data_IF_697609036015
#
_entry.id   IF_697609036015
#
_cell.length_a   1.000
_cell.length_b   1.000
_cell.length_c   1.000
_cell.angle_alpha   90.00
_cell.angle_beta   90.00
_cell.angle_gamma   90.00
#
_symmetry.space_group_name_H-M   'P 1'
#
loop_
_entity.id
_entity.type
_entity.pdbx_description
1 polymer ?
#
# COMPACT_ATOMS: atom_id res chain seq x y z
N UNK A 1 -4.66 -0.96 7.44
CA UNK A 1 -4.93 -0.70 5.90
C UNK A 1 -4.62 0.64 5.68
N UNK A 2 -3.70 0.70 4.20
CA UNK A 2 -3.10 1.88 3.93
C UNK A 2 -3.95 3.63 3.70
N UNK A 3 -5.06 2.99 2.85
CA UNK A 3 -6.04 4.09 2.59
C UNK A 3 -7.00 4.91 3.70
N UNK A 4 -6.96 3.96 5.06
CA UNK A 4 -7.37 4.63 6.29
C UNK A 4 -6.26 5.42 7.31
N UNK A 5 -5.43 4.53 7.11
CA UNK A 5 -3.67 5.81 7.17
C UNK A 5 -3.69 7.07 7.09
N UNK A 6 -3.98 7.16 5.85
CA UNK A 6 -3.77 8.15 4.84
C UNK A 6 -5.26 9.26 5.34
N UNK A 7 -6.43 8.85 5.52
CA UNK A 7 -6.94 9.79 6.14
C UNK A 7 -7.06 10.35 7.09
N UNK A 8 -6.60 9.56 8.09
CA UNK A 8 -6.50 9.81 9.42
C UNK A 8 -4.76 11.06 9.69
N UNK A 9 -3.69 10.82 8.83
CA UNK A 9 -2.78 11.69 8.38
C UNK A 9 -3.46 13.60 8.14
N UNK A 10 -3.75 12.69 6.49
CA UNK A 10 -4.38 13.78 6.09
C UNK A 10 -5.57 14.85 6.79
N UNK A 11 -6.48 14.43 7.55
CA UNK A 11 -6.88 14.80 8.53
C UNK A 11 -6.68 15.46 9.98
N UNK A 12 -5.12 15.51 10.01
CA UNK A 12 -4.44 15.88 11.07
C UNK A 12 -4.78 14.91 12.37
N UNK A 13 -5.12 13.98 12.17
CA UNK A 13 -6.46 13.30 13.46
C UNK A 13 -5.28 11.97 14.07
N UNK A 14 -6.00 11.91 15.15
CA UNK A 14 -4.67 10.76 15.89
C UNK A 14 -5.80 9.52 15.67
N UNK A 15 -5.18 8.36 15.29
CA UNK A 15 -5.87 7.48 15.17
C UNK A 15 -5.84 6.61 16.06
N UNK A 16 -6.72 5.55 16.17
CA UNK A 16 -7.27 4.65 17.59
C UNK A 16 -6.43 3.85 17.71
N UNK A 17 -5.89 3.99 18.74
CA UNK A 17 -5.12 3.32 19.44
C UNK A 17 -4.67 2.24 19.90
N UNK A 18 -5.97 1.41 19.82
CA UNK A 18 -6.31 0.22 20.13
C UNK A 18 -6.26 -0.82 18.95
N UNK A 19 -5.48 -1.86 19.44
CA UNK A 19 -5.18 -3.09 18.47
C UNK A 19 -6.09 -4.07 18.37
N UNK A 20 -7.38 -3.93 19.24
CA UNK A 20 -8.21 -5.04 19.04
C UNK A 20 -9.41 -4.49 18.23
N UNK A 21 -9.41 -5.28 17.64
CA UNK A 21 -11.11 -5.23 15.92
C UNK A 21 -12.19 -4.40 16.52
N UNK A 22 -12.55 -3.29 15.88
CA UNK A 22 -13.76 -2.41 16.88
C UNK A 22 -14.81 -3.14 16.75
N UNK A 23 -15.85 -2.48 17.64
CA UNK A 23 -16.89 -3.82 17.94
C UNK A 23 -17.68 -3.01 16.77
N UNK A 24 -18.88 -4.50 15.99
CA UNK A 24 -19.26 -4.39 14.87
C UNK A 24 -20.38 -3.28 15.28
N UNK A 25 -20.88 -2.75 14.03
CA UNK A 25 -21.57 -1.39 13.98
C UNK A 25 -21.20 -0.21 14.21
N UNK A 26 -20.13 -0.50 15.26
CA UNK A 26 -19.30 1.23 15.63
C UNK A 26 -18.76 1.60 14.64
N UNK A 27 -19.05 3.42 14.71
CA UNK A 27 -18.48 4.33 13.32
C UNK A 27 -17.27 3.75 12.89
N UNK A 28 -16.12 3.06 13.64
CA UNK A 28 -14.82 3.13 13.34
C UNK A 28 -14.83 1.77 12.36
N UNK A 29 -15.68 0.72 12.88
CA UNK A 29 -15.90 -0.48 12.30
C UNK A 29 -16.67 -0.60 11.23
N UNK A 30 -17.98 0.33 10.82
CA UNK A 30 -18.42 0.57 9.75
C UNK A 30 -17.77 1.58 8.72
N UNK A 31 -16.88 2.62 8.74
CA UNK A 31 -15.52 3.21 8.46
C UNK A 31 -14.69 2.68 8.20
N UNK A 32 -13.97 1.06 8.85
CA UNK A 32 -12.84 0.73 8.71
C UNK A 32 -13.59 -0.36 7.13
N UNK A 33 -14.71 -0.90 7.07
CA UNK A 33 -15.28 -1.69 6.33
C UNK A 33 -15.83 -1.10 5.02
N UNK A 34 -16.22 0.29 5.14
CA UNK A 34 -16.11 0.72 3.67
C UNK A 34 -15.32 1.04 3.02
N UNK A 35 -13.90 1.45 3.64
CA UNK A 35 -12.64 1.86 3.43
C UNK A 35 -12.21 0.92 2.60
N UNK A 36 -12.03 -0.40 3.26
CA UNK A 36 -11.64 -1.71 2.63
C UNK A 36 -12.55 -1.76 1.42
N UNK A 37 -13.66 -1.88 1.41
CA UNK A 37 -14.05 -2.06 0.29
C UNK A 37 -14.31 -1.09 -1.05
N UNK A 38 -13.97 -0.25 -0.56
CA UNK A 38 -13.46 1.51 -2.03
C UNK A 38 -11.94 1.40 -1.81
N UNK A 39 -11.29 0.63 -1.35
CA UNK A 39 -9.78 0.11 -1.62
C UNK A 39 -9.98 -0.75 -2.74
N UNK A 40 -10.63 -1.97 -3.45
CA UNK A 40 -10.63 -2.52 -4.62
C UNK A 40 -11.29 -1.47 -5.68
N UNK A 41 -11.16 -0.38 -5.44
CA UNK A 41 -11.71 0.55 -6.63
C UNK A 41 -12.99 0.58 -7.28
N UNK A 42 -13.40 1.70 -8.12
CA UNK A 42 -14.47 1.57 -8.68
C UNK A 42 -15.00 0.69 -9.59
N UNK A 43 -16.01 -0.32 -9.34
CA UNK A 43 -16.37 -1.42 -9.99
C UNK A 43 -15.15 -2.55 -9.85
N UNK A 44 -14.43 -2.40 -8.70
CA UNK A 44 -13.23 -3.56 -8.76
C UNK A 44 -12.34 -3.33 -9.83
N UNK A 45 -12.34 -2.16 -10.12
CA UNK A 45 -11.01 -1.89 -11.05
C UNK A 45 -9.54 -2.01 -10.09
N UNK A 46 -9.37 -2.24 -9.25
CA UNK A 46 -7.87 -2.54 -8.36
C UNK A 46 -7.79 -3.71 -8.21
N UNK A 47 -8.84 -3.94 -8.06
CA UNK A 47 -8.85 -5.33 -7.63
C UNK A 47 -8.47 -6.25 -8.65
N UNK A 48 -9.33 -6.23 -10.14
CA UNK A 48 -8.49 -6.63 -11.67
C UNK A 48 -7.66 -6.59 -11.96
N UNK A 49 -7.03 -5.49 -11.46
CA UNK A 49 -5.49 -4.73 -12.14
C UNK A 49 -4.52 -5.66 -11.07
N UNK A 50 -4.82 -6.10 -9.59
CA UNK A 50 -3.99 -6.58 -9.06
C UNK A 50 -3.96 -7.75 -9.44
N UNK A 51 -5.04 -8.42 -9.72
CA UNK A 51 -5.80 -10.12 -10.61
C UNK A 51 -4.11 -9.99 -11.81
N UNK A 52 -4.55 -8.83 -12.39
CA UNK A 52 -3.93 -9.07 -14.06
C UNK A 52 -2.62 -9.38 -13.65
N UNK A 53 -2.06 -8.52 -13.36
CA UNK A 53 -0.80 -8.08 -12.84
C UNK A 53 0.06 -9.46 -12.54
N UNK A 54 -0.98 -9.87 -11.01
CA UNK A 54 -0.21 -11.43 -10.83
C UNK A 54 -0.15 -12.19 -11.39
N UNK A 55 -0.99 -12.35 -12.94
CA UNK A 55 -1.00 -13.06 -13.89
C UNK A 55 0.43 -13.16 -14.77
N UNK A 56 0.70 -11.63 -14.66
CA UNK A 56 2.20 -11.31 -15.96
C UNK A 56 3.46 -12.18 -15.29
N UNK A 57 4.11 -12.08 -16.12
CA UNK A 57 5.96 -12.36 -16.24
C UNK A 57 6.69 -11.12 -15.73
N UNK A 58 7.51 -11.88 -14.90
CA UNK A 58 8.47 -10.91 -14.35
C UNK A 58 8.89 -9.37 -15.16
N UNK A 59 9.21 -9.88 -16.56
CA UNK A 59 9.41 -8.74 -17.55
C UNK A 59 8.49 -7.84 -17.95
N UNK A 60 7.32 -8.22 -17.66
CA UNK A 60 5.89 -7.69 -18.59
C UNK A 60 5.79 -6.81 -17.50
N UNK A 61 5.86 -7.24 -16.01
CA UNK A 61 5.70 -6.18 -14.66
C UNK A 61 6.54 -4.83 -14.56
N UNK A 62 7.98 -5.22 -14.94
CA UNK A 62 9.46 -4.49 -14.86
C UNK A 62 9.09 -3.00 -15.72
N UNK A 63 8.37 -3.44 -16.96
CA UNK A 63 7.76 -2.35 -17.85
C UNK A 63 6.90 -1.69 -17.82
N UNK A 64 5.89 -2.62 -16.81
CA UNK A 64 4.60 -1.50 -16.21
C UNK A 64 4.66 -1.15 -15.28
N UNK A 65 5.65 -1.41 -14.12
CA UNK A 65 5.93 -0.53 -13.14
C UNK A 65 6.76 0.46 -13.34
N UNK A 66 7.63 0.59 -14.25
CA UNK A 66 8.27 1.76 -14.60
C UNK A 66 7.24 3.31 -14.75
N UNK A 67 6.76 3.21 -15.50
CA UNK A 67 5.88 4.84 -15.68
C UNK A 67 4.60 4.90 -14.36
N UNK A 68 4.71 3.44 -13.19
CA UNK A 68 4.46 3.85 -11.97
C UNK A 68 5.23 4.44 -11.40
N UNK A 69 6.28 4.70 -11.71
CA UNK A 69 7.46 5.46 -10.33
C UNK A 69 7.64 6.65 -10.92
N UNK A 70 7.62 6.86 -12.15
CA UNK A 70 6.98 8.72 -12.69
C UNK A 70 6.27 8.81 -11.68
N UNK A 71 4.86 8.54 -12.07
CA UNK A 71 3.12 8.33 -11.63
C UNK A 71 3.79 8.72 -10.29
N UNK A 72 4.32 8.05 -9.30
CA UNK A 72 4.09 7.83 -8.08
C UNK A 72 5.36 9.44 -7.76
N UNK A 73 6.47 9.44 -8.43
CA UNK A 73 7.00 10.89 -8.17
C UNK A 73 6.76 12.09 -8.11
N UNK A 74 5.53 12.27 -9.66
CA UNK A 74 4.57 12.94 -9.78
C UNK A 74 4.03 13.15 -8.80
N UNK A 75 2.91 12.33 -8.45
CA UNK A 75 1.95 12.20 -6.96
C UNK A 75 2.29 12.82 -5.95
N UNK A 76 4.13 12.16 -5.42
CA UNK A 76 4.52 13.13 -4.17
C UNK A 76 5.12 14.23 -4.14
N UNK A 77 4.72 15.31 -5.18
CA UNK A 77 5.36 16.35 -5.51
C UNK A 77 3.84 17.27 -4.59
N UNK A 78 2.70 16.68 -5.50
CA UNK A 78 1.68 17.28 -5.31
C UNK A 78 0.80 17.06 -3.83
N UNK A 79 1.07 16.27 -3.21
CA UNK A 79 0.17 15.33 -2.20
C UNK A 79 1.61 14.72 -1.05
N UNK A 80 1.15 14.49 -0.04
CA UNK A 80 2.09 14.56 1.25
C UNK A 80 2.03 12.98 1.22
N UNK A 81 1.33 12.30 0.67
CA UNK A 81 0.85 10.81 1.01
C UNK A 81 0.31 10.50 -0.43
N UNK A 82 0.92 9.17 -0.98
CA UNK A 82 0.29 8.06 -2.18
C UNK A 82 0.26 6.79 -1.65
N UNK A 83 -0.59 6.35 -1.87
CA UNK A 83 -1.43 5.11 -1.61
C UNK A 83 -0.95 4.16 -3.09
N UNK A 84 0.30 2.98 -2.63
CA UNK A 84 0.89 2.12 -3.81
C UNK A 84 0.41 0.68 -3.66
N UNK A 85 0.11 0.05 -4.75
CA UNK A 85 -0.49 -1.56 -4.97
C UNK A 85 1.52 -2.26 -5.14
N UNK A 86 1.84 -2.89 -4.49
CA UNK A 86 2.62 -4.11 -4.65
C UNK A 86 2.55 -5.11 -5.01
N UNK A 87 3.22 -5.85 -6.19
CA UNK A 87 2.87 -7.00 -6.44
C UNK A 87 3.72 -8.22 -5.69
N UNK A 88 3.10 -9.36 -5.22
CA UNK A 88 3.95 -9.97 -4.54
C UNK A 88 4.26 -11.62 -5.09
N UNK A 89 2.53 -11.43 -5.48
CA UNK A 89 2.35 -12.95 -6.02
C UNK A 89 2.85 -13.64 -7.33
N UNK A 90 3.07 -14.73 -7.46
CA UNK A 90 3.75 -15.50 -8.43
C UNK A 90 2.52 -15.94 -8.77
N UNK A 91 2.26 -16.40 -10.39
CA UNK A 91 1.72 -17.51 -11.17
C UNK A 91 1.71 -18.80 -10.54
N UNK A 92 1.28 -19.88 -10.45
CA UNK A 92 1.51 -20.96 -10.15
C UNK A 92 2.46 -21.04 -9.01
N UNK A 93 2.78 -20.82 -8.16
CA UNK A 93 3.38 -20.92 -6.88
C UNK A 93 3.03 -22.13 -6.22
N UNK A 94 3.58 -22.28 -4.88
CA UNK A 94 3.00 -23.27 -4.26
C UNK A 94 1.91 -23.76 -3.84
N UNK A 95 1.05 -22.35 -3.65
CA UNK A 95 -0.72 -22.04 -3.57
C UNK A 95 -1.38 -22.54 -5.19
N UNK A 96 -1.09 -22.37 -6.30
CA UNK A 96 -1.12 -22.02 -7.19
C UNK A 96 -1.58 -20.55 -7.52
N UNK A 97 -2.86 -20.41 -8.74
CA UNK A 97 -3.12 -19.10 -9.16
C UNK A 97 -3.68 -18.27 -8.13
N UNK A 98 -3.84 -18.81 -6.76
CA UNK A 98 -5.15 -18.18 -5.76
C UNK A 98 -4.50 -17.02 -4.90
N UNK A 99 -3.15 -16.61 -5.39
CA UNK A 99 -2.94 -15.63 -4.24
C UNK A 99 -2.63 -13.79 -4.18
N UNK A 100 -3.87 -13.97 -5.58
CA UNK A 100 -4.47 -12.02 -5.39
C UNK A 100 -4.35 -11.68 -3.76
N UNK A 101 -4.51 -12.04 -2.98
CA UNK A 101 -4.52 -11.76 -1.46
C UNK A 101 -2.91 -11.84 -0.84
N UNK A 102 -1.90 -12.16 -1.44
CA UNK A 102 -1.04 -12.06 -1.16
C UNK A 102 -0.29 -10.61 -1.69
N UNK A 103 -1.18 -10.32 -2.69
CA UNK A 103 -0.42 -8.38 -3.01
C UNK A 103 -0.69 -7.59 -1.66
N UNK A 104 0.30 -6.18 -1.96
CA UNK A 104 0.21 -5.59 -0.40
C UNK A 104 -0.18 -4.27 -1.31
N UNK A 105 -0.71 -3.40 -0.35
CA UNK A 105 -1.16 -2.21 -0.59
C UNK A 105 -0.44 -1.26 0.67
N UNK A 106 0.35 -0.12 0.31
CA UNK A 106 1.09 0.62 1.35
C UNK A 106 0.72 1.86 0.88
N UNK A 107 1.75 3.06 1.74
CA UNK A 107 1.29 4.33 1.88
C UNK A 107 2.97 4.54 1.31
N UNK A 108 3.04 5.47 0.46
CA UNK A 108 4.20 5.91 0.24
C UNK A 108 4.02 7.63 0.68
N UNK A 109 5.70 7.81 1.33
CA UNK A 109 5.57 9.49 1.59
C UNK A 109 6.38 10.15 1.80
N UNK A 110 7.57 9.24 0.49
CA UNK A 110 8.67 10.56 0.13
C UNK A 110 9.43 9.73 -1.29
N UNK A 111 9.99 9.90 -2.02
CA UNK A 111 10.62 9.19 -2.93
C UNK A 111 11.84 9.78 -3.50
N UNK A 112 13.40 9.16 -3.08
CA UNK A 112 14.31 9.77 -4.03
C UNK A 112 14.78 9.04 -4.90
N UNK A 113 15.23 9.82 -6.38
CA UNK A 113 15.16 9.16 -7.56
C UNK A 113 17.07 9.07 -8.21
N UNK A 114 17.44 8.46 -9.02
CA UNK A 114 18.21 8.82 -9.50
C UNK A 114 18.24 8.17 -11.31
N UNK A 115 18.49 7.81 -12.20
CA UNK A 115 18.95 7.24 -13.34
C UNK A 115 18.63 5.78 -13.34
N UNK A 116 19.36 4.84 -12.33
CA UNK A 116 19.68 3.67 -11.73
C UNK A 116 18.28 3.08 -11.12
N UNK A 117 18.24 4.45 -9.59
CA UNK A 117 17.74 3.15 -8.43
C UNK A 117 16.28 4.63 -7.73
N UNK A 118 15.27 4.64 -7.05
CA UNK A 118 13.90 5.08 -6.88
C UNK A 118 14.39 4.63 -5.53
N UNK A 119 14.92 4.85 -4.17
CA UNK A 119 14.35 4.45 -2.89
C UNK A 119 12.85 5.49 -2.55
N UNK A 120 11.95 4.46 -2.00
CA UNK A 120 10.92 4.94 -1.36
C UNK A 120 10.65 4.70 -0.28
N UNK A 121 9.97 6.15 0.57
CA UNK A 121 10.41 5.68 1.95
C UNK A 121 8.82 5.39 2.08
N UNK A 122 8.29 4.20 2.86
CA UNK A 122 6.61 3.95 2.75
C UNK A 122 6.09 3.48 4.09
N UNK A 123 5.00 3.75 4.89
CA UNK A 123 4.07 3.54 5.89
C UNK A 123 3.85 1.42 5.30
N UNK A 124 4.34 0.87 5.99
CA UNK A 124 3.24 -0.54 5.53
C UNK A 124 2.79 -0.94 7.13
N UNK A 125 1.15 -1.43 6.52
CA UNK A 125 0.06 -1.78 7.75
C UNK A 125 0.84 -2.97 8.68
N UNK A 126 1.25 -3.82 8.03
CA UNK A 126 1.54 -4.82 8.50
C UNK A 126 2.87 -4.83 9.66
N UNK A 127 3.85 -3.24 9.42
CA UNK A 127 4.55 -2.93 9.97
C UNK A 127 4.16 -1.85 11.07
N UNK A 128 3.49 -1.44 11.85
CA UNK A 128 2.82 -0.08 12.88
C UNK A 128 3.93 0.32 13.32
N UNK A 129 4.39 1.67 12.62
CA UNK A 129 5.53 2.85 13.88
C UNK A 129 6.79 2.42 13.63
N UNK A 130 7.06 1.51 12.31
CA UNK A 130 8.58 1.33 11.70
C UNK A 130 8.55 2.04 10.36
N UNK A 131 8.94 3.48 10.31
CA UNK A 131 9.59 4.61 9.49
C UNK A 131 10.29 4.06 8.81
N UNK A 132 11.35 2.69 8.73
CA UNK A 132 12.39 2.30 8.39
C UNK A 132 12.35 1.57 6.84
N UNK A 133 11.08 1.03 7.46
CA UNK A 133 10.56 0.41 5.87
C UNK A 133 10.81 1.27 4.38
N UNK A 134 11.61 0.77 3.89
CA UNK A 134 11.94 1.66 2.28
C UNK A 134 11.73 0.83 1.44
N UNK A 135 11.29 0.79 0.17
CA UNK A 135 11.16 0.25 -1.54
C UNK A 135 12.32 0.69 -1.95
N UNK A 136 13.24 -0.29 -2.39
CA UNK A 136 14.71 0.26 -3.64
C UNK A 136 13.54 -0.68 -4.43
N UNK A 137 13.79 0.12 -6.22
CA UNK A 137 13.96 0.02 -7.00
C UNK A 137 14.68 0.46 -8.31
N UNK A 138 15.43 -0.64 -9.25
CA UNK A 138 16.47 -1.01 -9.52
C UNK A 138 15.59 -0.22 -11.03
N UNK A 139 15.65 0.97 -11.40
CA UNK A 139 15.50 1.29 -12.97
C UNK A 139 16.36 1.24 -14.22
N UNK A 140 17.58 0.56 -14.13
CA UNK A 140 18.06 0.14 -15.05
C UNK A 140 18.14 -0.31 -16.23
N UNK A 141 17.10 -1.58 -16.01
CA UNK A 141 16.35 -2.72 -16.76
C UNK A 141 14.84 -2.71 -16.74
N UNK A 142 14.45 -1.94 -17.82
CA UNK A 142 13.20 -1.56 -17.92
C UNK A 142 12.13 -2.94 -18.67
N UNK A 143 13.30 -4.12 -18.55
CA UNK A 143 12.63 -5.39 -19.23
C UNK A 143 12.91 -6.56 -18.24
N UNK A 144 13.36 -5.99 -16.87
CA UNK A 144 13.31 -6.66 -15.44
C UNK A 144 12.92 -6.37 -14.32
N UNK A 145 11.88 -7.12 -13.27
CA UNK A 145 11.12 -6.14 -12.60
C UNK A 145 12.52 -5.89 -11.36
N UNK A 146 11.53 -4.82 -11.12
CA UNK A 146 12.10 -3.93 -10.32
C UNK A 146 13.08 -4.79 -8.97
N UNK A 147 14.03 -4.78 -8.71
CA UNK A 147 15.15 -5.73 -8.02
C UNK A 147 14.60 -5.13 -6.66
N UNK A 148 14.62 -5.23 -5.09
CA UNK A 148 13.91 -5.27 -3.70
C UNK A 148 14.65 -5.16 -3.29
N UNK A 149 14.71 -4.45 -1.88
CA UNK A 149 15.25 -5.11 -1.07
C UNK A 149 14.57 -3.75 0.52
N UNK A 150 13.38 -4.45 1.02
CA UNK A 150 13.36 -4.16 2.46
C UNK A 150 14.28 -3.92 3.62
N UNK A 151 14.64 -3.24 4.28
CA UNK A 151 15.50 -3.33 5.91
C UNK A 151 13.80 -2.74 7.21
N UNK A 152 13.95 -3.45 7.66
CA UNK A 152 15.07 -4.01 8.66
C UNK A 152 15.08 -5.60 8.91
N UNK A 153 14.35 -6.64 8.42
CA UNK A 153 14.76 -7.66 8.83
C UNK A 153 14.83 -8.68 7.97
N UNK A 154 15.39 -9.73 8.25
CA UNK A 154 16.84 -10.25 7.14
C UNK A 154 15.83 -11.56 6.41
N UNK A 155 14.58 -11.29 6.26
CA UNK A 155 13.66 -11.86 5.26
C UNK A 155 12.87 -10.92 4.27
N UNK A 156 13.77 -10.40 2.96
CA UNK A 156 12.82 -9.44 2.08
C UNK A 156 11.86 -10.83 1.26
N UNK A 157 10.87 -10.47 1.25
CA UNK A 157 9.92 -10.44 0.16
C UNK A 157 10.08 -9.94 -0.85
N UNK A 158 10.34 -10.81 -2.08
CA UNK A 158 10.62 -10.24 -3.31
C UNK A 158 8.74 -9.53 -3.63
N UNK A 159 9.38 -8.33 -3.99
CA UNK A 159 8.21 -7.37 -4.93
C UNK A 159 8.51 -7.28 -5.92
N UNK A 160 7.51 -7.76 -7.27
CA UNK A 160 7.39 -8.31 -8.51
C UNK A 160 7.78 -6.60 -9.22
N UNK A 161 6.32 -6.17 -8.72
CA UNK A 161 5.79 -5.06 -9.81
C UNK A 161 5.41 -3.60 -8.40
N UNK A 162 5.53 -2.47 -8.66
CA UNK A 162 4.74 -1.35 -8.22
C UNK A 162 3.71 -0.21 -9.68
N UNK A 163 2.43 0.04 -8.46
CA UNK A 163 1.61 1.18 -9.13
C UNK A 163 0.88 1.87 -8.05
N UNK A 164 0.44 3.24 -8.38
CA UNK A 164 0.13 3.88 -7.45
C UNK A 164 -1.47 4.00 -8.15
N UNK A 165 -2.12 3.86 -6.59
CA UNK A 165 -3.27 3.13 -6.67
C UNK A 165 -4.28 4.78 -6.82
N UNK A 166 -5.68 4.90 -7.51
CA UNK A 166 -6.97 5.70 -7.25
C UNK A 166 -6.94 6.39 -5.33
N UNK A 167 -6.91 7.18 -5.08
CA UNK A 167 -7.35 7.43 -3.69
C UNK A 167 -7.96 8.79 -3.80
N UNK A 168 -9.66 9.21 -3.32
CA UNK A 168 -10.06 9.78 -2.36
C UNK A 168 -9.90 10.35 -1.12
N UNK A 169 -9.21 10.87 -0.23
CA UNK A 169 -9.66 11.46 1.11
C UNK A 169 -11.10 11.29 1.39
N UNK A 170 -10.76 10.14 2.38
CA UNK A 170 -12.31 10.28 3.33
C UNK A 170 -12.21 10.91 4.87
N UNK A 171 -13.46 11.19 5.32
CA UNK A 171 -13.26 11.78 7.06
C UNK A 171 -13.64 10.68 7.72
N UNK A 172 -12.07 10.52 8.08
CA UNK A 172 -12.56 9.31 9.33
C UNK A 172 -13.24 9.58 11.15
N UNK A 173 -13.70 8.97 11.25
CA UNK A 173 -14.42 8.86 12.84
C UNK A 173 -13.38 9.42 13.66
N UNK A 174 -14.09 10.57 14.39
CA UNK A 174 -12.99 11.08 15.78
C UNK A 174 -12.59 10.32 16.82
N UNK A 175 -11.83 9.45 17.45
CA UNK A 175 -12.30 8.54 18.49
C UNK A 175 -12.46 9.87 19.34
N UNK A 176 -13.51 9.00 20.17
CA UNK A 176 -14.47 9.35 21.15
C UNK A 176 -13.85 8.73 22.43
N UNK A 177 -12.90 9.06 22.86
CA UNK A 177 -12.27 8.53 24.01
C UNK A 177 -13.81 8.13 25.30
N UNK A 178 -14.73 7.38 24.46
CA UNK A 178 -15.33 6.89 26.24
C UNK A 178 -14.45 6.62 27.89
N UNK A 179 -14.36 7.80 28.37
CA UNK A 179 -14.01 7.65 29.34
C UNK A 179 -14.48 7.01 30.24
N UNK A 180 -14.09 5.70 30.40
CA UNK A 180 -15.05 4.22 31.28
C UNK A 180 -15.78 5.23 32.48
N UNK A 181 -17.21 5.07 32.63
CA UNK A 181 -17.92 5.25 33.27
C UNK A 181 -17.95 4.95 35.00
N UNK A 182 -17.55 5.95 35.83
CA UNK A 182 -17.22 5.50 37.22
C UNK A 182 -18.08 4.18 37.88
N UNK A 183 -17.67 3.26 38.45
CA UNK A 183 -18.68 2.21 38.77
C UNK A 183 -19.06 2.48 40.00
#
# INVERSE_FOLDING_TARGET
MSAASADYFLAGLVPPREASLPERGSALYEYLFLRQAQSFGPGLATALRFAEWTAKTDSELGSLSYPEVEKLAASLREHAVVPIGLIIARPGGPRGARNVSDNHQVLAYQIQKDEHVATVRIYDPNYPKDDGVVLVLGLSNRDQPLGFRNRPTRRSTPIRAVFVLPYEPAVPPAVVNSSPAPQ
#
